data_IF_303871541889
#
_entry.id   IF_303871541889
#
_cell.length_a   1.000
_cell.length_b   1.000
_cell.length_c   1.000
_cell.angle_alpha   90.00
_cell.angle_beta   90.00
_cell.angle_gamma   90.00
#
_symmetry.space_group_name_H-M   'P 1'
#
loop_
_entity.id
_entity.type
_entity.pdbx_description
1 polymer ?
#
# COMPACT_ATOMS: atom_id res chain seq x y z
N UNK A 1 -0.74 9.79 16.09
CA UNK A 1 -1.24 8.55 15.29
C UNK A 1 -0.70 8.90 13.92
N UNK A 2 -0.44 8.25 13.22
CA UNK A 2 0.93 8.03 12.44
C UNK A 2 0.25 7.18 11.41
N UNK A 3 -0.40 7.90 9.88
CA UNK A 3 -1.02 7.44 8.74
C UNK A 3 0.04 7.46 7.43
N UNK A 4 0.71 6.23 6.60
CA UNK A 4 1.29 5.93 5.87
C UNK A 4 0.56 5.74 4.69
N UNK A 5 1.02 6.90 3.62
CA UNK A 5 -0.13 6.94 2.39
C UNK A 5 0.96 6.55 1.51
N UNK A 6 0.69 5.39 0.69
CA UNK A 6 1.76 4.93 -0.19
C UNK A 6 0.77 5.02 -1.68
N UNK A 7 1.38 5.92 -2.32
CA UNK A 7 0.98 6.35 -3.90
C UNK A 7 1.53 5.60 -4.69
N UNK A 8 0.78 4.30 -5.29
CA UNK A 8 1.56 4.23 -6.47
C UNK A 8 0.61 4.88 -8.04
N UNK A 9 -0.30 5.84 -7.64
CA UNK A 9 -0.94 6.21 -8.98
C UNK A 9 0.30 6.44 -9.88
N UNK A 10 1.46 6.44 -10.65
CA UNK A 10 2.43 6.26 -11.36
C UNK A 10 2.04 7.25 -12.57
N UNK A 11 0.56 6.73 -13.41
CA UNK A 11 0.32 7.53 -14.46
C UNK A 11 0.05 8.90 -14.69
N UNK A 12 0.56 9.92 -13.76
CA UNK A 12 0.07 11.39 -13.72
C UNK A 12 -1.25 11.83 -14.77
N UNK A 13 -2.27 10.73 -14.11
CA UNK A 13 -3.31 11.47 -14.15
C UNK A 13 -3.79 12.64 -13.56
N UNK A 14 -3.20 13.02 -12.77
CA UNK A 14 -4.17 13.89 -11.76
C UNK A 14 -5.06 13.94 -11.32
N UNK A 15 -6.21 14.72 -11.15
CA UNK A 15 -7.79 14.53 -11.35
C UNK A 15 -8.28 13.63 -12.16
N UNK A 16 -8.21 13.28 -12.83
CA UNK A 16 -8.32 12.27 -13.93
C UNK A 16 -8.20 10.72 -13.41
N UNK A 17 -7.31 10.67 -12.44
CA UNK A 17 -7.32 9.40 -11.68
C UNK A 17 -8.25 8.72 -10.96
N UNK A 18 -8.65 8.12 -11.57
CA UNK A 18 -10.45 6.65 -10.88
C UNK A 18 -9.55 6.69 -9.67
N UNK A 19 -8.45 6.14 -8.92
CA UNK A 19 -7.73 5.36 -7.79
C UNK A 19 -7.32 6.84 -7.19
N UNK A 20 -6.98 8.03 -7.34
CA UNK A 20 -7.02 9.15 -6.35
C UNK A 20 -8.21 9.68 -5.99
N UNK A 21 -9.55 9.45 -6.77
CA UNK A 21 -10.64 9.69 -6.36
C UNK A 21 -10.92 9.00 -5.03
N UNK A 22 -11.14 7.78 -4.78
CA UNK A 22 -11.22 6.77 -4.09
C UNK A 22 -10.11 7.41 -2.80
N UNK A 23 -8.76 7.88 -2.87
CA UNK A 23 -8.08 8.14 -2.07
C UNK A 23 -8.41 9.42 -1.54
N UNK A 24 -8.63 10.42 -2.15
CA UNK A 24 -9.59 11.58 -1.57
C UNK A 24 -10.50 11.85 -0.94
N UNK A 25 -11.56 10.47 -1.22
CA UNK A 25 -12.44 9.95 -0.63
C UNK A 25 -12.29 9.80 1.02
N UNK A 26 -11.61 8.88 0.77
CA UNK A 26 -10.74 8.02 2.52
C UNK A 26 -10.01 9.42 2.93
N UNK A 27 -9.54 9.89 2.74
CA UNK A 27 -8.74 10.45 3.65
C UNK A 27 -9.18 11.71 3.81
N UNK A 28 -10.24 12.44 3.13
CA UNK A 28 -11.14 13.54 3.73
C UNK A 28 -11.77 13.56 4.95
N UNK A 29 -12.49 12.11 4.67
CA UNK A 29 -13.34 11.32 5.47
C UNK A 29 -12.35 11.09 7.01
N UNK A 30 -11.49 10.39 6.49
CA UNK A 30 -10.07 10.08 7.57
C UNK A 30 -10.21 11.02 8.40
N UNK A 31 -9.59 12.07 7.61
CA UNK A 31 -8.85 13.54 8.54
C UNK A 31 -10.07 14.17 9.63
N UNK A 32 -11.13 14.44 8.86
CA UNK A 32 -12.30 14.94 9.72
C UNK A 32 -12.48 14.68 11.44
N UNK A 33 -11.84 13.15 10.99
CA UNK A 33 -12.14 12.42 12.39
C UNK A 33 -10.85 12.31 13.11
N UNK A 34 -9.49 12.56 12.52
CA UNK A 34 -8.31 12.56 13.22
C UNK A 34 -8.12 13.70 12.40
N UNK A 35 -8.08 15.20 12.76
CA UNK A 35 -7.45 16.31 12.60
C UNK A 35 -6.11 16.47 13.57
N UNK A 36 -5.54 15.98 14.44
CA UNK A 36 -4.02 15.83 14.72
C UNK A 36 -3.29 14.80 14.19
N UNK A 37 -3.86 13.96 13.55
CA UNK A 37 -3.07 12.97 12.97
C UNK A 37 -2.06 13.25 11.78
N UNK A 38 -0.88 12.56 11.77
CA UNK A 38 0.25 13.00 10.62
C UNK A 38 -0.09 12.03 9.92
N UNK A 39 -0.34 13.02 8.51
CA UNK A 39 -0.12 11.54 7.61
C UNK A 39 1.41 12.37 6.18
N UNK A 40 2.34 10.79 6.47
CA UNK A 40 3.01 11.19 5.68
C UNK A 40 3.21 10.24 4.36
N UNK A 41 3.34 10.53 3.41
CA UNK A 41 3.24 9.95 1.70
C UNK A 41 4.65 9.09 1.08
N UNK A 42 4.78 8.24 0.65
CA UNK A 42 5.53 7.71 -0.16
C UNK A 42 5.03 8.10 -2.01
N UNK A 43 5.38 9.09 -2.44
CA UNK A 43 4.89 9.51 -3.71
C UNK A 43 5.07 8.62 -5.32
N UNK A 44 4.37 9.20 -6.09
CA UNK A 44 4.98 8.47 -7.38
C UNK A 44 6.16 8.16 -7.64
N UNK A 45 6.92 9.42 -7.52
CA UNK A 45 8.24 9.65 -8.00
C UNK A 45 8.97 9.06 -7.00
N UNK A 46 9.13 8.88 -5.49
CA UNK A 46 10.10 8.04 -5.17
C UNK A 46 9.94 6.49 -5.13
N UNK A 47 8.82 5.99 -5.53
CA UNK A 47 8.57 4.96 -6.25
C UNK A 47 8.74 4.09 -7.67
N UNK A 48 9.09 5.55 -8.52
CA UNK A 48 9.76 5.65 -9.67
C UNK A 48 11.30 5.13 -9.44
N UNK A 49 11.60 6.63 -8.72
CA UNK A 49 13.23 6.50 -8.14
C UNK A 49 13.91 4.88 -7.56
N UNK A 50 12.75 4.28 -6.74
CA UNK A 50 13.79 2.49 -6.69
C UNK A 50 13.72 1.81 -7.90
N UNK A 51 15.36 1.22 -7.66
CA UNK A 51 15.12 0.11 -8.50
C UNK A 51 15.44 -1.26 -7.80
N UNK A 52 15.46 -2.04 -8.79
CA UNK A 52 15.28 -3.40 -8.10
C UNK A 52 16.50 -3.90 -7.30
N UNK A 53 16.59 -4.80 -6.67
CA UNK A 53 17.88 -5.30 -5.87
C UNK A 53 19.07 -5.59 -6.44
N UNK A 54 20.07 -4.88 -7.03
CA UNK A 54 21.29 -5.80 -7.51
C UNK A 54 22.31 -6.57 -6.45
N UNK A 55 22.36 -7.66 -7.15
CA UNK A 55 23.28 -8.56 -6.05
C UNK A 55 24.59 -8.03 -5.10
N UNK A 56 24.98 -7.30 -5.43
CA UNK A 56 25.54 -6.42 -4.21
C UNK A 56 25.21 -5.47 -3.45
N UNK A 57 23.47 -4.93 -3.89
CA UNK A 57 23.36 -4.06 -3.11
C UNK A 57 22.46 -5.34 -1.88
N UNK A 58 22.18 -6.76 -2.27
CA UNK A 58 21.68 -7.35 -1.63
C UNK A 58 22.63 -7.85 -0.54
N UNK A 59 23.30 -8.63 -0.47
CA UNK A 59 24.79 -8.44 -0.20
C UNK A 59 24.87 -7.71 1.12
N UNK A 60 25.09 -6.13 0.77
CA UNK A 60 25.62 -5.27 1.80
C UNK A 60 24.62 -5.19 2.41
N UNK A 61 23.15 -4.92 2.30
CA UNK A 61 21.89 -5.00 2.84
C UNK A 61 21.73 -6.47 3.71
N UNK A 62 22.01 -7.62 3.61
CA UNK A 62 22.17 -8.95 4.46
C UNK A 62 23.37 -8.63 5.29
N UNK A 63 24.17 -8.03 5.27
CA UNK A 63 25.66 -7.96 5.74
C UNK A 63 25.00 -6.60 6.83
N UNK A 64 24.31 -6.03 7.09
CA UNK A 64 23.94 -4.93 8.07
C UNK A 64 22.86 -5.43 8.75
N UNK A 65 22.02 -6.06 7.75
CA UNK A 65 21.07 -6.71 8.72
C UNK A 65 21.88 -7.50 10.05
N UNK A 66 22.61 -8.80 9.04
CA UNK A 66 23.40 -9.59 10.38
C UNK A 66 23.94 -8.73 11.12
N UNK A 67 24.43 -7.75 11.47
CA UNK A 67 25.11 -7.05 12.46
C UNK A 67 23.82 -5.81 12.96
N UNK A 68 22.36 -5.89 12.45
CA UNK A 68 21.42 -5.57 13.14
C UNK A 68 21.58 -3.69 13.32
N UNK A 69 22.28 -3.54 12.02
CA UNK A 69 22.19 -1.92 11.28
C UNK A 69 21.60 -1.47 10.47
N UNK A 70 20.50 -0.98 11.10
CA UNK A 70 18.75 -0.59 10.60
C UNK A 70 18.82 0.66 10.37
N UNK A 71 19.86 1.18 10.71
CA UNK A 71 19.73 2.57 10.88
C UNK A 71 20.56 3.51 9.23
N UNK A 72 21.06 2.46 8.51
CA UNK A 72 21.44 2.71 7.33
C UNK A 72 19.90 2.87 5.95
N UNK A 73 20.77 4.50 5.14
CA UNK A 73 19.60 4.80 4.43
C UNK A 73 18.55 3.59 3.24
N UNK A 74 18.85 2.18 3.11
CA UNK A 74 18.45 1.09 2.25
C UNK A 74 17.55 0.62 3.14
N UNK A 75 17.22 1.23 4.69
CA UNK A 75 16.26 0.73 5.00
C UNK A 75 15.07 1.95 5.81
N UNK A 76 15.31 3.12 5.29
CA UNK A 76 14.77 3.99 5.38
C UNK A 76 13.00 3.96 5.22
N UNK A 77 12.71 3.43 3.84
CA UNK A 77 11.26 2.87 3.47
C UNK A 77 10.85 1.93 4.25
N UNK A 78 11.68 1.03 4.93
CA UNK A 78 11.45 -0.21 5.85
C UNK A 78 10.87 0.48 7.32
N UNK A 79 11.32 1.19 7.83
CA UNK A 79 11.77 1.98 9.01
C UNK A 79 10.55 3.08 9.43
N UNK A 80 10.04 3.65 7.97
CA UNK A 80 8.90 4.27 8.23
C UNK A 80 7.39 3.27 7.93
N UNK A 81 7.90 2.63 7.01
CA UNK A 81 6.22 1.57 6.95
C UNK A 81 6.35 0.69 8.52
N UNK A 82 7.30 -0.05 8.93
CA UNK A 82 7.06 -0.52 10.35
C UNK A 82 6.64 0.33 11.26
N UNK A 83 6.98 2.16 11.34
CA UNK A 83 6.41 2.63 12.01
C UNK A 83 5.11 3.48 12.24
N UNK A 84 4.72 3.18 10.92
CA UNK A 84 3.33 3.98 10.82
C UNK A 84 2.20 2.92 11.52
N UNK A 85 1.04 4.03 12.11
CA UNK A 85 -0.14 2.96 13.20
C UNK A 85 -1.16 2.57 12.33
N UNK A 86 -1.35 3.11 11.21
CA UNK A 86 -2.12 2.80 10.09
C UNK A 86 -1.52 3.19 8.77
N UNK A 87 -1.86 1.96 7.42
CA UNK A 87 -1.46 2.24 6.09
C UNK A 87 -1.84 2.36 5.44
N UNK A 88 -2.39 3.42 4.19
CA UNK A 88 -3.35 3.59 2.91
C UNK A 88 -2.20 2.85 1.50
N UNK A 89 -2.17 2.20 0.92
CA UNK A 89 -1.98 1.85 -0.75
C UNK A 89 -3.03 1.98 -1.49
N UNK A 90 -2.46 2.72 -2.10
CA UNK A 90 -3.22 3.12 -3.71
C UNK A 90 -2.50 2.91 -4.96
N UNK A 91 -3.25 2.29 -5.59
CA UNK A 91 -2.71 1.27 -7.14
C UNK A 91 -3.41 1.45 -8.00
N UNK A 92 -3.85 1.59 -9.04
CA UNK A 92 -4.65 1.02 -10.27
C UNK A 92 -4.21 -0.27 -10.47
N UNK A 93 -5.60 -1.06 -11.31
CA UNK A 93 -5.30 -2.42 -11.23
C UNK A 93 -4.72 -2.75 -12.56
N UNK A 94 -3.15 -3.08 -12.21
CA UNK A 94 -2.52 -3.45 -14.22
C UNK A 94 -1.63 -4.64 -13.60
N UNK A 95 -2.38 -5.12 -15.26
CA UNK A 95 -1.73 -6.82 -15.63
C UNK A 95 -1.83 -8.05 -14.54
N UNK A 96 -2.98 -7.90 -13.64
CA UNK A 96 -4.01 -8.21 -12.33
C UNK A 96 -3.28 -8.18 -11.33
N UNK A 97 -2.46 -7.13 -11.49
CA UNK A 97 -1.91 -6.85 -9.71
C UNK A 97 -1.87 -5.10 -9.58
N UNK A 98 -0.84 -4.75 -9.51
CA UNK A 98 -0.50 -3.39 -9.59
C UNK A 98 0.46 -2.86 -10.37
N UNK A 99 1.20 -1.80 -10.69
CA UNK A 99 2.34 -1.20 -11.20
C UNK A 99 3.45 -1.91 -10.37
N UNK A 100 4.33 -1.98 -11.43
CA UNK A 100 6.21 -2.82 -11.10
C UNK A 100 6.56 -1.82 -10.23
N UNK A 101 6.68 -0.52 -10.20
CA UNK A 101 6.74 0.41 -8.79
C UNK A 101 6.55 -0.09 -7.51
N UNK A 102 5.39 0.09 -7.42
CA UNK A 102 4.77 -0.71 -5.84
C UNK A 102 5.36 -2.20 -5.53
N UNK A 103 5.62 -2.94 -6.50
CA UNK A 103 6.46 -4.32 -6.36
C UNK A 103 7.65 -3.86 -6.07
N UNK A 104 8.47 -3.18 -6.80
CA UNK A 104 10.46 -3.09 -6.05
C UNK A 104 10.06 -2.34 -4.51
N UNK A 105 8.96 -1.12 -4.30
CA UNK A 105 8.85 -0.73 -3.04
C UNK A 105 8.53 -2.11 -1.94
N UNK A 106 7.88 -2.84 -2.20
CA UNK A 106 7.12 -4.23 -1.56
C UNK A 106 8.55 -4.75 -0.90
N UNK A 107 9.46 -4.93 -1.95
CA UNK A 107 11.01 -5.47 -1.61
C UNK A 107 11.59 -4.57 -1.16
N UNK A 108 11.68 -3.43 -0.86
CA UNK A 108 12.38 -2.49 -0.23
C UNK A 108 11.92 -2.38 1.27
N UNK A 109 10.62 -2.51 1.59
CA UNK A 109 10.03 -2.26 3.13
C UNK A 109 10.07 -3.72 3.59
N UNK A 110 10.25 -5.09 2.57
CA UNK A 110 10.48 -6.38 3.09
C UNK A 110 11.88 -6.89 3.83
N UNK A 111 12.13 -6.42 4.80
CA UNK A 111 13.37 -6.48 5.64
C UNK A 111 13.54 -7.49 7.12
N UNK A 112 14.02 -8.38 6.73
CA UNK A 112 14.45 -9.74 7.36
C UNK A 112 14.95 -8.85 9.26
N UNK A 113 14.29 -9.35 10.36
CA UNK A 113 14.78 -8.85 11.31
C UNK A 113 14.57 -7.23 11.70
N UNK A 114 13.52 -6.51 10.52
CA UNK A 114 13.05 -5.23 10.83
C UNK A 114 11.98 -5.31 10.78
N UNK A 115 10.69 -5.45 9.69
CA UNK A 115 9.40 -5.19 9.24
C UNK A 115 8.74 -6.73 9.79
N UNK A 116 9.90 -7.68 9.37
CA UNK A 116 9.28 -9.66 9.80
C UNK A 116 10.36 -10.32 10.30
N UNK A 117 10.43 -11.53 10.97
CA UNK A 117 11.79 -12.09 11.57
C UNK A 117 10.88 -13.45 11.51
N UNK A 118 12.09 -14.44 11.39
CA UNK A 118 11.67 -15.80 11.32
C UNK A 118 12.08 -16.37 12.77
N UNK A 119 10.85 -17.52 13.23
CA UNK A 119 11.08 -18.42 14.54
C UNK A 119 11.16 -19.49 14.36
N UNK A 120 11.02 -20.54 15.16
CA UNK A 120 11.00 -22.00 14.93
C UNK A 120 9.44 -22.56 14.55
N UNK A 121 8.48 -22.01 14.92
CA UNK A 121 7.18 -22.31 14.21
C UNK A 121 6.91 -21.18 13.47
N UNK A 122 7.78 -20.33 12.04
CA UNK A 122 7.27 -19.80 11.58
C UNK A 122 7.58 -18.10 11.35
N UNK A 123 7.33 -17.39 10.16
CA UNK A 123 7.15 -16.05 10.01
C UNK A 123 6.65 -15.12 11.33
N UNK A 124 6.84 -14.36 11.76
CA UNK A 124 6.42 -12.97 12.61
C UNK A 124 7.02 -11.67 12.08
N UNK A 125 5.79 -11.03 12.06
CA UNK A 125 5.33 -9.41 11.70
C UNK A 125 5.75 -8.61 12.67
N UNK A 126 6.92 -7.67 12.27
CA UNK A 126 7.54 -6.51 13.64
C UNK A 126 6.69 -5.22 13.09
N UNK A 127 5.72 -4.96 12.57
CA UNK A 127 4.94 -3.16 11.50
C UNK A 127 4.43 -3.37 12.92
N UNK A 128 4.21 -1.91 13.22
CA UNK A 128 3.98 -1.46 14.34
C UNK A 128 1.87 -0.99 14.08
N UNK A 129 1.57 -1.33 12.15
CA UNK A 129 0.40 -0.92 12.20
C UNK A 129 -0.76 -2.13 12.66
N UNK A 130 -2.20 -1.43 12.87
CA UNK A 130 -3.10 -2.17 13.48
C UNK A 130 -4.10 -2.13 12.09
N UNK A 131 -4.04 -1.52 10.84
CA UNK A 131 -4.83 -1.62 9.86
C UNK A 131 -3.91 -1.01 8.58
N UNK A 132 -4.36 -1.99 7.32
CA UNK A 132 -4.11 -1.70 6.45
C UNK A 132 -5.40 -1.48 5.43
N UNK A 133 -5.01 -1.03 4.41
CA UNK A 133 -6.39 -0.30 3.63
C UNK A 133 -5.81 -0.45 2.15
N UNK A 134 -6.23 -1.06 1.26
CA UNK A 134 -5.56 -1.20 -0.44
C UNK A 134 -7.20 -0.65 -1.07
N UNK A 135 -6.74 0.47 -1.60
CA UNK A 135 -7.66 1.25 -2.84
C UNK A 135 -7.14 1.43 -4.19
N UNK A 136 -8.00 0.45 -4.89
CA UNK A 136 -7.80 0.15 -6.60
C UNK A 136 -9.08 0.09 -7.28
N UNK A 137 -8.25 0.79 -8.23
CA UNK A 137 -9.42 0.92 -9.63
C UNK A 137 -9.16 -0.01 -11.51
N UNK A 138 -9.66 -0.35 -11.64
CA UNK A 138 -9.47 -1.45 -12.88
C UNK A 138 -10.66 -1.34 -13.69
N UNK A 139 -10.48 -1.73 -15.35
CA UNK A 139 -11.51 -1.42 -16.39
C UNK A 139 -12.69 -2.06 -16.09
N UNK A 140 -12.22 -3.99 -15.86
CA UNK A 140 -12.28 -5.19 -15.71
C UNK A 140 -13.35 -5.32 -14.14
N UNK A 141 -14.17 -5.75 -14.33
CA UNK A 141 -15.10 -6.22 -12.97
C UNK A 141 -14.05 -6.78 -11.74
N UNK A 142 -14.45 -6.74 -11.38
CA UNK A 142 -13.60 -7.53 -9.99
C UNK A 142 -13.77 -8.77 -9.54
N UNK A 143 -12.69 -9.65 -9.77
CA UNK A 143 -12.73 -11.08 -9.55
C UNK A 143 -12.64 -11.96 -8.31
N UNK A 144 -13.26 -12.88 -7.41
CA UNK A 144 -13.16 -12.70 -6.37
C UNK A 144 -12.01 -13.26 -5.39
N UNK A 145 -10.62 -13.58 -6.78
CA UNK A 145 -9.41 -13.94 -6.21
C UNK A 145 -8.60 -12.94 -7.02
N UNK A 146 -9.38 -11.75 -7.30
CA UNK A 146 -8.07 -10.45 -7.59
C UNK A 146 -6.58 -10.58 -6.83
N UNK A 147 -5.44 -11.10 -7.73
CA UNK A 147 -4.19 -11.09 -7.41
C UNK A 147 -3.97 -10.15 -6.50
N UNK A 148 -3.72 -8.79 -6.75
CA UNK A 148 -3.16 -7.76 -5.79
C UNK A 148 -4.15 -7.60 -4.52
N UNK A 149 -5.94 -7.90 -4.08
CA UNK A 149 -6.04 -7.69 -3.19
C UNK A 149 -5.29 -9.32 -2.08
N UNK A 150 -5.30 -10.22 -3.07
CA UNK A 150 -4.73 -11.46 -2.40
C UNK A 150 -3.25 -11.02 -1.54
N UNK A 151 -2.36 -10.98 -2.59
CA UNK A 151 -1.24 -10.22 -2.27
C UNK A 151 -1.04 -9.31 -1.32
N UNK A 152 -1.75 -8.24 -1.14
CA UNK A 152 -1.73 -7.25 -0.07
C UNK A 152 -2.20 -8.22 1.35
N UNK A 153 -3.30 -9.10 1.58
CA UNK A 153 -4.19 -9.94 2.60
C UNK A 153 -2.34 -10.87 2.75
N UNK A 154 -1.41 -11.37 2.24
CA UNK A 154 -0.68 -12.06 2.25
C UNK A 154 0.63 -11.36 3.04
N UNK A 155 0.82 -10.05 2.34
CA UNK A 155 1.64 -9.03 3.12
C UNK A 155 1.36 -8.68 4.63
N UNK A 156 0.05 -8.57 4.77
CA UNK A 156 -0.24 -8.37 5.68
C UNK A 156 -0.23 -9.31 7.17
N UNK A 157 -0.53 -10.48 6.64
CA UNK A 157 -0.17 -11.66 7.90
C UNK A 157 1.80 -11.56 7.90
N UNK A 158 2.31 -11.57 7.15
CA UNK A 158 3.66 -11.41 6.50
C UNK A 158 4.13 -10.21 7.88
N UNK A 159 3.66 -9.20 7.83
CA UNK A 159 4.38 -8.13 8.61
C UNK A 159 3.66 -8.07 9.85
N UNK A 160 2.73 -8.60 9.98
CA UNK A 160 1.78 -8.92 11.34
C UNK A 160 0.77 -8.09 11.59
N UNK A 161 0.35 -7.67 10.35
CA UNK A 161 -0.59 -6.05 10.44
C UNK A 161 -2.12 -7.35 10.85
N UNK A 162 -2.80 -6.94 11.97
CA UNK A 162 -3.79 -8.03 11.92
C UNK A 162 -5.46 -7.49 11.07
N UNK A 163 -5.31 -6.41 10.61
CA UNK A 163 -6.91 -6.01 9.89
C UNK A 163 -5.98 -5.30 8.57
N UNK A 164 -7.00 -6.06 7.75
CA UNK A 164 -7.20 -5.80 6.11
C UNK A 164 -8.50 -5.81 5.21
N UNK A 165 -8.35 -4.18 4.97
CA UNK A 165 -9.80 -4.00 3.84
C UNK A 165 -9.20 -3.47 2.73
N UNK A 166 -9.75 -3.38 1.70
CA UNK A 166 -9.84 -2.59 0.44
C UNK A 166 -10.96 -2.30 0.13
N UNK A 167 -10.62 -1.48 -1.41
CA UNK A 167 -12.09 -0.81 -2.27
C UNK A 167 -11.55 -1.07 -3.76
N UNK A 168 -12.22 -2.09 -4.64
CA UNK A 168 -12.15 -2.36 -5.57
C UNK A 168 -13.15 -1.43 -6.86
N UNK A 169 -12.53 -0.52 -7.10
CA UNK A 169 -13.84 0.33 -8.18
C UNK A 169 -13.58 -0.48 -9.54
N UNK A 170 -14.59 -1.55 -10.08
CA UNK A 170 -14.18 -2.57 -10.85
C UNK A 170 -14.97 -1.85 -12.18
N UNK A 171 -14.84 -2.09 -13.12
CA UNK A 171 -16.01 -2.18 -14.36
C UNK A 171 -15.40 -0.89 -14.89
N UNK A 172 -15.15 -0.32 -14.84
CA UNK A 172 -14.53 1.14 -15.54
C UNK A 172 -14.56 1.31 -16.89
N UNK A 173 -14.24 0.28 -17.72
CA UNK A 173 -13.84 0.48 -18.81
C UNK A 173 -14.92 -0.20 -19.41
N UNK A 174 -16.43 -1.05 -18.57
CA UNK A 174 -16.96 -2.19 -19.46
C UNK A 174 -18.28 -0.73 -20.40
N UNK A 175 -19.03 -0.14 -19.44
CA UNK A 175 -19.45 0.88 -20.16
C UNK A 175 -19.72 2.31 -19.64
N UNK A 176 -19.16 2.58 -20.32
CA UNK A 176 -18.90 4.40 -20.29
C UNK A 176 -20.27 5.32 -19.91
N UNK A 177 -21.06 4.88 -19.78
CA UNK A 177 -22.54 5.49 -19.12
C UNK A 177 -22.50 5.25 -17.62
N UNK A 178 -22.03 4.23 -17.36
CA UNK A 178 -22.12 3.63 -15.89
C UNK A 178 -20.95 4.21 -15.34
N UNK A 179 -19.76 4.52 -15.69
CA UNK A 179 -18.39 4.94 -15.40
C UNK A 179 -18.39 5.87 -14.03
N UNK A 180 -19.14 6.34 -14.14
CA UNK A 180 -19.85 7.85 -13.15
C UNK A 180 -19.77 7.34 -12.10
N UNK A 181 -21.08 6.45 -11.81
CA UNK A 181 -22.26 5.55 -10.72
C UNK A 181 -20.99 4.26 -9.95
N UNK A 182 -20.49 3.93 -11.03
CA UNK A 182 -19.80 2.94 -10.32
C UNK A 182 -18.31 4.09 -9.75
N UNK A 183 -17.83 4.77 -9.89
CA UNK A 183 -16.79 5.71 -9.42
C UNK A 183 -17.71 6.45 -7.64
N UNK A 184 -18.07 6.87 -8.18
CA UNK A 184 -19.61 7.27 -7.23
C UNK A 184 -19.52 6.66 -5.75
N UNK A 185 -20.36 5.27 -6.01
CA UNK A 185 -20.34 4.38 -5.57
C UNK A 185 -19.52 3.52 -4.23
N UNK A 186 -17.85 3.99 -5.50
CA UNK A 186 -16.84 3.26 -4.73
C UNK A 186 -15.89 4.33 -3.81
N UNK A 187 -16.64 5.33 -4.17
CA UNK A 187 -15.74 6.54 -3.36
C UNK A 187 -16.41 6.44 -2.14
N UNK A 188 -17.63 6.08 -1.99
CA UNK A 188 -19.29 6.13 -0.84
C UNK A 188 -18.37 5.21 0.05
N UNK A 189 -18.24 3.78 -0.87
CA UNK A 189 -17.47 3.00 0.35
C UNK A 189 -16.05 3.22 1.15
N UNK A 190 -15.33 4.02 0.42
CA UNK A 190 -13.91 3.96 1.18
C UNK A 190 -14.07 5.50 1.88
N UNK A 191 -15.20 5.85 1.55
CA UNK A 191 -15.64 7.39 2.79
C UNK A 191 -16.05 6.21 3.80
N UNK A 192 -16.81 5.33 3.64
CA UNK A 192 -17.38 4.70 5.36
C UNK A 192 -16.25 3.52 6.01
N UNK A 193 -15.25 3.07 4.90
CA UNK A 193 -14.34 2.50 5.28
C UNK A 193 -13.17 3.30 6.37
N UNK A 194 -13.03 4.63 5.95
CA UNK A 194 -12.28 5.56 6.78
C UNK A 194 -13.15 5.79 7.97
N UNK A 195 -14.23 5.58 8.00
CA UNK A 195 -14.66 5.85 9.43
C UNK A 195 -14.22 4.76 10.57
N UNK A 196 -13.99 3.60 10.32
CA UNK A 196 -13.64 2.53 11.19
C UNK A 196 -12.06 2.02 10.97
N UNK A 197 -11.52 3.01 10.40
CA UNK A 197 -9.99 2.61 9.72
C UNK A 197 -9.06 3.50 11.05
#
# INVERSE_FOLDING_TARGET
MKLLFVNSCISQRGEKSRTLALVKAFLEAWKALHPEAEVETVAPETLLALKPFEPEMLNDRDALAGIRCFDAPVYDLALQFRAADRIVVAAPFWDLTFPAALRTYIEHISANGLTYHYEADGCHGDCRAEKLVYLTSGGDVERPESLGVLYWKQLCAMFGIPAFDYVFAGGLDLDPAKTEEILAEACEKARRLAETF
#
